data_IF_713417545865
#
_entry.id   IF_713417545865
#
_cell.length_a   1.000
_cell.length_b   1.000
_cell.length_c   1.000
_cell.angle_alpha   90.00
_cell.angle_beta   90.00
_cell.angle_gamma   90.00
#
_symmetry.space_group_name_H-M   'P 1'
#
loop_
_entity.id
_entity.type
_entity.pdbx_description
1 polymer ?
#
# COMPACT_ATOMS: atom_id res chain seq x y z
N UNK A 1 51.70 6.69 -4.82
CA UNK A 1 51.32 8.06 -5.27
C UNK A 1 49.89 7.29 -5.37
N UNK A 2 48.48 7.80 -4.69
CA UNK A 2 47.00 7.09 -5.20
C UNK A 2 46.61 8.39 -6.34
N UNK A 3 46.28 7.45 -7.07
CA UNK A 3 45.44 7.96 -7.75
C UNK A 3 44.45 7.59 -8.10
N UNK A 4 44.17 8.91 -6.99
CA UNK A 4 42.35 9.02 -6.90
C UNK A 4 41.65 9.75 -7.96
N UNK A 5 41.26 8.64 -8.89
CA UNK A 5 39.95 8.46 -10.05
C UNK A 5 39.27 8.95 -9.52
N UNK A 6 39.08 10.66 -10.06
CA UNK A 6 37.76 11.41 -9.94
C UNK A 6 36.48 10.54 -10.85
N UNK A 7 35.61 10.51 -9.81
CA UNK A 7 34.09 9.66 -10.88
C UNK A 7 34.48 10.73 -12.14
N UNK A 8 33.89 10.52 -13.18
CA UNK A 8 33.30 11.04 -14.17
C UNK A 8 32.29 12.01 -14.19
N UNK A 9 31.65 13.21 -14.77
CA UNK A 9 30.47 13.61 -14.11
C UNK A 9 29.05 12.63 -14.77
N UNK A 10 29.44 11.33 -15.75
CA UNK A 10 28.63 10.66 -15.94
C UNK A 10 28.27 9.31 -14.63
N UNK A 11 29.01 8.90 -14.08
CA UNK A 11 29.34 8.14 -13.17
C UNK A 11 28.50 8.89 -11.90
N UNK A 12 28.54 10.25 -11.97
CA UNK A 12 28.03 10.94 -10.80
C UNK A 12 26.43 10.81 -10.74
N UNK A 13 26.28 11.19 -12.25
CA UNK A 13 24.80 11.05 -12.21
C UNK A 13 24.18 10.32 -12.11
N UNK A 14 24.71 8.50 -12.74
CA UNK A 14 23.96 7.78 -12.26
C UNK A 14 24.45 6.81 -10.64
N UNK A 15 25.23 7.65 -10.12
CA UNK A 15 25.27 7.38 -8.34
C UNK A 15 23.92 8.29 -8.20
N UNK A 16 23.64 9.19 -8.06
CA UNK A 16 22.52 10.42 -7.85
C UNK A 16 21.24 9.42 -8.19
N UNK A 17 20.95 8.87 -9.28
CA UNK A 17 20.04 8.89 -10.03
C UNK A 17 19.41 7.04 -9.27
N UNK A 18 20.39 6.40 -8.67
CA UNK A 18 19.94 5.45 -8.06
C UNK A 18 20.01 5.70 -6.45
N UNK A 19 20.81 6.53 -6.15
CA UNK A 19 20.80 7.15 -4.54
C UNK A 19 19.03 7.67 -4.31
N UNK A 20 18.75 8.68 -5.60
CA UNK A 20 17.17 8.86 -5.53
C UNK A 20 16.21 8.09 -5.41
N UNK A 21 16.24 6.70 -6.52
CA UNK A 21 15.86 5.55 -6.15
C UNK A 21 15.56 4.83 -5.17
N UNK A 22 16.85 4.96 -4.12
CA UNK A 22 16.67 3.85 -2.63
C UNK A 22 16.29 5.00 -1.78
N UNK A 23 15.98 6.74 -1.87
CA UNK A 23 15.21 7.22 -0.84
C UNK A 23 14.05 7.02 -1.34
N UNK A 24 13.62 7.16 -2.10
CA UNK A 24 11.79 7.01 -2.06
C UNK A 24 11.52 5.77 -2.12
N UNK A 25 12.27 4.50 -2.43
CA UNK A 25 12.11 3.53 -2.22
C UNK A 25 11.93 3.22 -0.50
N UNK A 26 12.80 3.59 -0.03
CA UNK A 26 12.71 3.79 1.90
C UNK A 26 11.62 4.38 2.36
N UNK A 27 11.49 5.38 1.29
CA UNK A 27 9.72 5.92 1.99
C UNK A 27 8.88 5.27 1.50
N UNK A 28 8.70 4.82 0.58
CA UNK A 28 7.29 4.19 -0.03
C UNK A 28 7.58 2.41 0.79
N UNK A 29 8.63 2.02 1.47
CA UNK A 29 8.58 0.94 2.42
C UNK A 29 8.07 1.05 3.83
N UNK A 30 8.14 2.95 4.20
CA UNK A 30 7.09 3.39 5.20
C UNK A 30 6.08 3.38 5.27
N UNK A 31 5.35 4.00 4.01
CA UNK A 31 3.83 4.15 3.62
C UNK A 31 3.36 2.34 3.67
N UNK A 32 3.90 1.29 3.14
CA UNK A 32 3.10 -0.03 3.62
C UNK A 32 3.39 -0.24 5.15
N UNK A 33 4.91 0.10 6.01
CA UNK A 33 4.41 -0.31 7.39
C UNK A 33 3.60 0.70 7.75
N UNK A 34 3.37 2.01 7.93
CA UNK A 34 2.29 2.82 8.43
C UNK A 34 0.95 2.07 7.91
N UNK A 35 0.82 1.77 6.88
CA UNK A 35 -0.45 1.09 6.49
C UNK A 35 -0.67 -0.41 7.01
N UNK A 36 0.54 -0.97 7.25
CA UNK A 36 0.35 -2.22 7.98
C UNK A 36 -0.35 -1.85 9.63
N UNK A 37 0.23 -0.67 10.26
CA UNK A 37 0.04 -0.31 11.68
C UNK A 37 -1.49 0.36 11.37
N UNK A 38 -1.81 0.78 10.51
CA UNK A 38 -2.99 1.47 10.80
C UNK A 38 -3.97 0.05 10.88
N UNK A 39 -3.91 -1.34 9.77
CA UNK A 39 -4.36 -2.26 9.78
C UNK A 39 -4.59 -2.90 11.08
N UNK A 40 -3.76 -3.14 11.69
CA UNK A 40 -3.69 -3.79 12.62
C UNK A 40 -4.52 -3.00 14.00
N UNK A 41 -4.05 -1.64 14.05
CA UNK A 41 -5.06 -0.90 14.72
C UNK A 41 -6.36 -0.95 14.61
N UNK A 42 -7.13 -0.66 13.64
CA UNK A 42 -8.23 -1.27 13.47
C UNK A 42 -8.81 -2.59 13.79
N UNK A 43 -8.12 -3.58 13.70
CA UNK A 43 -8.47 -4.88 13.79
C UNK A 43 -8.54 -5.16 15.23
N UNK A 44 -7.59 -4.27 16.29
CA UNK A 44 -7.71 -4.20 17.91
C UNK A 44 -9.23 -3.63 18.18
N UNK A 45 -9.56 -2.33 17.67
CA UNK A 45 -10.39 -1.51 17.52
C UNK A 45 -12.09 -2.92 17.59
N UNK A 46 -12.02 -3.49 16.66
CA UNK A 46 -12.77 -4.18 16.06
C UNK A 46 -12.76 -5.69 17.15
N UNK A 47 -12.00 -5.95 17.54
CA UNK A 47 -11.76 -7.11 18.35
C UNK A 47 -12.51 -6.53 19.94
N UNK A 48 -12.75 -5.16 20.08
CA UNK A 48 -12.90 -4.69 21.64
C UNK A 48 -13.90 -4.48 21.32
N UNK A 49 -14.78 -4.01 19.91
CA UNK A 49 -16.33 -3.73 19.84
C UNK A 49 -17.34 -5.31 20.18
N UNK A 50 -16.09 -6.18 19.48
CA UNK A 50 -16.83 -7.83 19.57
C UNK A 50 -16.86 -8.04 21.27
N UNK A 51 -15.94 -7.93 22.21
CA UNK A 51 -15.72 -8.14 23.64
C UNK A 51 -16.81 -7.34 24.24
N UNK A 52 -17.14 -6.01 23.71
CA UNK A 52 -17.94 -5.11 24.71
C UNK A 52 -19.34 -5.65 24.07
N UNK A 53 -19.51 -6.23 23.06
CA UNK A 53 -21.12 -6.83 22.96
C UNK A 53 -21.47 -7.92 23.61
N UNK A 54 -20.37 -8.86 23.83
CA UNK A 54 -20.58 -10.12 24.19
C UNK A 54 -20.70 -9.80 25.49
N UNK A 55 -20.06 -8.66 26.48
CA UNK A 55 -20.33 -8.49 27.94
C UNK A 55 -21.66 -7.41 28.09
N UNK A 56 -22.70 -6.93 27.25
CA UNK A 56 -23.44 -6.51 27.14
C UNK A 56 -23.13 -4.67 27.57
N UNK A 57 -21.75 -4.83 27.88
CA UNK A 57 -21.45 -3.33 27.92
C UNK A 57 -21.76 -2.09 26.57
N UNK A 58 -22.83 -1.33 27.18
CA UNK A 58 -23.61 -0.24 26.52
C UNK A 58 -22.36 0.63 26.05
N UNK A 59 -21.60 0.98 25.63
CA UNK A 59 -20.26 1.64 25.28
C UNK A 59 -21.18 3.20 25.21
N UNK A 60 -21.08 3.91 25.50
CA UNK A 60 -21.91 5.44 25.46
C UNK A 60 -21.08 6.10 24.57
N UNK A 61 -20.38 5.42 23.83
CA UNK A 61 -19.55 5.98 22.28
C UNK A 61 -20.86 5.77 21.28
N UNK A 62 -21.09 6.78 20.74
CA UNK A 62 -21.96 6.49 19.09
C UNK A 62 -21.13 5.64 18.66
N UNK A 63 -21.79 4.52 18.35
CA UNK A 63 -21.15 3.28 17.49
C UNK A 63 -21.11 4.07 15.66
N UNK A 64 -21.48 4.88 15.44
CA UNK A 64 -21.26 5.68 14.41
C UNK A 64 -19.75 6.67 14.31
N UNK A 65 -19.37 6.63 15.48
CA UNK A 65 -18.16 7.61 15.26
C UNK A 65 -17.28 6.65 15.19
N UNK A 66 -17.07 5.11 15.80
CA UNK A 66 -16.15 4.73 15.94
C UNK A 66 -16.09 3.76 14.25
N UNK A 67 -17.43 2.86 13.58
CA UNK A 67 -17.32 3.06 12.57
C UNK A 67 -16.77 3.70 11.58
N UNK A 68 -17.32 5.03 11.08
CA UNK A 68 -16.74 6.07 10.12
C UNK A 68 -15.09 6.22 10.61
N UNK A 69 -14.47 6.41 11.64
CA UNK A 69 -13.15 6.23 11.93
C UNK A 69 -12.65 5.08 11.21
N UNK A 70 -13.27 3.93 11.56
CA UNK A 70 -12.42 2.75 10.58
C UNK A 70 -12.26 2.36 9.10
N UNK A 71 -13.73 3.03 8.97
CA UNK A 71 -13.54 3.19 7.80
C UNK A 71 -12.48 4.40 6.96
N UNK A 72 -12.63 5.25 7.45
CA UNK A 72 -11.19 6.50 7.11
C UNK A 72 -9.56 5.99 7.18
N UNK A 73 -9.65 5.65 8.50
CA UNK A 73 -8.42 4.67 8.39
C UNK A 73 -8.06 3.52 7.32
N UNK A 74 -9.10 2.51 6.98
CA UNK A 74 -8.80 1.75 5.50
C UNK A 74 -8.61 2.66 4.51
N UNK A 75 -9.30 3.75 4.15
CA UNK A 75 -9.23 4.20 3.05
C UNK A 75 -7.44 4.93 3.14
N UNK A 76 -7.13 5.74 4.37
CA UNK A 76 -6.08 6.04 3.94
C UNK A 76 -4.90 4.76 3.76
N UNK A 77 -5.18 3.97 4.65
CA UNK A 77 -4.33 2.89 4.38
C UNK A 77 -4.51 2.12 3.44
N UNK A 78 -5.26 2.38 2.47
CA UNK A 78 -5.17 1.78 1.36
C UNK A 78 -4.55 2.66 0.16
N UNK A 79 -4.58 3.91 0.50
CA UNK A 79 -4.16 4.89 -0.33
C UNK A 79 -2.79 4.93 -0.22
N UNK A 80 -2.15 4.80 1.31
CA UNK A 80 -0.81 4.18 1.53
C UNK A 80 -0.30 2.99 0.49
N UNK A 81 -0.73 1.83 -0.08
CA UNK A 81 -0.54 1.11 -0.19
C UNK A 81 -0.59 0.83 -1.96
N UNK A 82 -1.78 1.59 -2.51
CA UNK A 82 -1.85 2.16 -3.94
C UNK A 82 -0.39 2.79 -4.59
N UNK A 83 0.05 4.14 -3.57
CA UNK A 83 0.62 4.85 -3.74
C UNK A 83 2.33 4.26 -3.70
N UNK A 84 2.65 3.45 -3.12
CA UNK A 84 3.68 2.44 -2.80
C UNK A 84 4.08 1.09 -3.56
N UNK A 85 2.71 1.04 -4.36
CA UNK A 85 2.69 -0.34 -5.33
C UNK A 85 3.18 0.53 -6.75
N UNK A 86 2.33 1.52 -6.92
CA UNK A 86 2.41 2.38 -8.20
C UNK A 86 3.88 3.13 -8.55
N UNK A 87 4.45 2.97 -7.10
CA UNK A 87 6.06 3.79 -7.36
C UNK A 87 6.70 2.07 -8.09
N UNK A 88 6.28 0.92 -7.04
CA UNK A 88 7.47 -0.25 -7.64
C UNK A 88 6.74 -0.83 -8.83
N UNK A 89 5.70 -0.59 -9.26
CA UNK A 89 4.91 -0.50 -10.44
C UNK A 89 5.88 -0.10 -11.91
N UNK A 90 6.53 1.92 -11.55
CA UNK A 90 6.55 2.12 -12.47
C UNK A 90 8.39 1.73 -12.48
N UNK A 91 8.97 1.51 -11.49
CA UNK A 91 10.23 0.81 -11.37
C UNK A 91 10.67 -0.12 -11.93
N UNK A 92 9.60 -1.45 -12.12
CA UNK A 92 9.63 -2.45 -12.64
C UNK A 92 9.72 -2.67 -14.15
N UNK A 93 8.59 -1.13 -14.44
CA UNK A 93 8.43 -1.24 -15.77
C UNK A 93 9.47 -0.54 -16.40
N UNK A 94 10.54 0.43 -15.67
CA UNK A 94 11.72 0.45 -16.44
C UNK A 94 12.93 -0.40 -16.61
N UNK A 95 13.13 -1.09 -15.17
CA UNK A 95 13.44 -2.21 -15.26
C UNK A 95 13.40 -3.39 -16.51
N UNK A 96 12.28 -3.28 -17.08
CA UNK A 96 11.57 -4.17 -18.05
C UNK A 96 11.20 -3.56 -19.59
N UNK A 97 11.57 -2.76 -19.47
CA UNK A 97 12.09 -1.78 -20.79
C UNK A 97 13.08 -1.96 -21.33
N UNK A 98 14.10 -2.19 -20.22
CA UNK A 98 15.46 -2.12 -20.22
C UNK A 98 15.85 -3.25 -20.88
N UNK A 99 16.75 -3.59 -22.39
CA UNK A 99 17.06 -4.40 -22.57
C UNK A 99 18.61 -4.75 -22.40
N UNK A 100 18.81 -5.93 -21.60
CA UNK A 100 20.17 -6.57 -21.41
C UNK A 100 20.44 -7.73 -22.28
N UNK A 101 21.96 -7.84 -22.33
CA UNK A 101 22.67 -8.86 -22.80
C UNK A 101 21.89 -10.25 -22.79
N UNK A 102 20.84 -10.82 -21.77
CA UNK A 102 20.82 -11.81 -20.99
C UNK A 102 19.36 -12.16 -21.00
N UNK A 103 18.47 -12.78 -22.01
CA UNK A 103 17.06 -13.45 -22.00
C UNK A 103 17.02 -13.82 -21.47
N UNK A 104 17.40 -14.22 -20.51
CA UNK A 104 16.30 -14.69 -18.74
C UNK A 104 15.98 -14.02 -18.59
N UNK A 105 17.38 -12.81 -17.82
CA UNK A 105 17.01 -11.93 -16.83
C UNK A 105 15.60 -10.75 -17.57
N UNK A 106 16.05 -10.45 -19.46
CA UNK A 106 14.85 -9.64 -19.96
C UNK A 106 13.70 -10.55 -19.44
N UNK A 107 12.93 -11.44 -19.59
CA UNK A 107 12.01 -12.47 -19.27
C UNK A 107 11.42 -12.69 -17.87
N UNK A 108 12.77 -12.26 -16.91
CA UNK A 108 12.15 -12.71 -15.46
C UNK A 108 11.82 -10.76 -15.16
N UNK A 109 12.12 -9.53 -15.97
CA UNK A 109 11.95 -8.23 -15.48
C UNK A 109 10.79 -8.10 -16.31
N UNK A 110 10.23 -8.61 -17.23
CA UNK A 110 9.19 -8.21 -18.23
C UNK A 110 7.90 -8.91 -16.87
N UNK A 111 8.01 -10.29 -16.43
CA UNK A 111 7.18 -11.43 -15.51
C UNK A 111 7.03 -10.17 -14.11
N UNK A 112 8.33 -9.71 -13.96
CA UNK A 112 8.30 -9.12 -12.24
C UNK A 112 7.16 -8.00 -12.84
N UNK A 113 7.47 -7.14 -13.44
CA UNK A 113 6.21 -5.79 -14.19
C UNK A 113 5.20 -6.70 -13.97
N UNK A 114 4.67 -7.54 -14.97
CA UNK A 114 3.34 -7.86 -14.96
C UNK A 114 2.79 -8.37 -13.14
N UNK A 115 3.65 -9.01 -12.78
CA UNK A 115 3.29 -9.41 -11.07
C UNK A 115 3.31 -8.03 -10.21
N UNK A 116 3.51 -7.18 -10.52
CA UNK A 116 3.84 -5.98 -10.02
C UNK A 116 2.11 -4.62 -9.93
N UNK A 117 1.66 -5.37 -11.82
CA UNK A 117 1.10 -4.45 -12.10
C UNK A 117 -0.05 -5.67 -11.74
N UNK A 118 -0.57 -6.58 -11.20
CA UNK A 118 -1.78 -8.15 -10.71
C UNK A 118 -1.79 -7.45 -9.05
N UNK A 119 -0.66 -7.03 -8.51
CA UNK A 119 -0.69 -6.69 -7.48
C UNK A 119 -1.25 -5.48 -7.20
N UNK A 120 -0.79 -4.42 -7.84
CA UNK A 120 -1.59 -2.92 -7.57
C UNK A 120 -3.07 -3.27 -8.00
N UNK A 121 -3.68 -4.08 -9.27
CA UNK A 121 -4.61 -4.23 -9.61
C UNK A 121 -5.93 -4.93 -8.23
N UNK A 122 -5.34 -5.64 -7.23
CA UNK A 122 -5.41 -5.96 -6.42
C UNK A 122 -6.48 -5.70 -5.33
N UNK A 123 -4.87 -4.69 -4.85
CA UNK A 123 -4.92 -3.63 -3.99
C UNK A 123 -6.61 -2.47 -4.48
N UNK A 124 -6.49 -2.35 -6.09
CA UNK A 124 -7.51 -1.35 -6.39
C UNK A 124 -8.91 -1.58 -6.21
N UNK A 125 -8.84 -3.15 -6.67
CA UNK A 125 -10.34 -3.61 -6.35
C UNK A 125 -10.78 -3.83 -4.82
N UNK A 126 -9.93 -3.97 -3.79
CA UNK A 126 -10.11 -3.85 -2.41
C UNK A 126 -10.58 -2.63 -1.90
N UNK A 127 -9.85 -1.68 -2.23
CA UNK A 127 -10.69 -0.45 -2.34
C UNK A 127 -11.09 -0.22 -2.59
N UNK A 128 -11.96 -0.37 -3.97
CA UNK A 128 -13.59 0.15 -4.53
C UNK A 128 -14.21 -0.79 -3.70
N UNK A 129 -14.27 -2.06 -3.30
CA UNK A 129 -15.19 -2.89 -2.34
C UNK A 129 -15.64 -2.23 -0.76
N UNK A 130 -14.61 -2.11 -0.40
CA UNK A 130 -14.46 -0.81 1.30
C UNK A 130 -15.37 0.32 0.56
N UNK A 131 -15.03 0.92 -0.22
CA UNK A 131 -16.19 1.86 -0.44
C UNK A 131 -17.19 1.61 -0.79
N UNK A 132 -17.94 0.86 -1.81
CA UNK A 132 -18.85 0.13 -1.81
C UNK A 132 -19.78 -0.18 -0.65
N UNK A 133 -18.92 -0.74 0.22
CA UNK A 133 -19.39 -1.61 1.24
C UNK A 133 -20.27 -0.58 2.38
N UNK A 134 -18.93 0.34 2.53
CA UNK A 134 -19.58 1.28 3.52
C UNK A 134 -20.70 2.41 2.93
N UNK A 135 -20.53 2.95 1.56
CA UNK A 135 -22.17 3.11 0.79
C UNK A 135 -22.89 2.87 1.04
N UNK A 136 -22.85 1.23 1.14
CA UNK A 136 -24.05 0.60 1.06
C UNK A 136 -24.84 0.48 2.37
N UNK A 137 -23.82 0.30 3.88
CA UNK A 137 -23.91 0.68 4.91
C UNK A 137 -24.98 2.24 5.15
N UNK A 138 -24.08 3.28 4.59
CA UNK A 138 -24.77 4.55 5.34
C UNK A 138 -26.41 4.77 4.47
N UNK A 139 -26.64 4.18 2.89
CA UNK A 139 -27.62 4.32 2.47
C UNK A 139 -28.90 3.55 2.43
N UNK A 140 -28.31 2.06 3.07
CA UNK A 140 -29.41 1.39 3.31
C UNK A 140 -29.02 0.50 5.03
N UNK A 141 -28.90 1.17 6.46
CA UNK A 141 -28.64 0.82 7.63
C UNK A 141 -29.02 -0.06 8.37
N UNK A 142 -30.89 -0.43 7.70
CA UNK A 142 -31.73 -1.72 7.55
C UNK A 142 -31.01 -2.99 7.03
N UNK A 143 -30.67 -3.24 6.24
CA UNK A 143 -30.38 -4.01 5.64
C UNK A 143 -29.02 -5.00 5.48
N UNK A 144 -28.39 -4.74 6.84
CA UNK A 144 -27.51 -5.37 7.58
C UNK A 144 -27.92 -5.94 8.66
N UNK A 145 -28.92 -7.01 8.50
CA UNK A 145 -29.04 -7.51 9.40
C UNK A 145 -28.14 -8.53 10.05
N UNK A 146 -27.33 -8.73 10.85
CA UNK A 146 -25.83 -10.04 11.46
C UNK A 146 -26.36 -10.42 11.73
N UNK A 147 -27.90 -11.37 11.06
CA UNK A 147 -28.30 -12.78 12.13
C UNK A 147 -27.21 -13.79 12.29
#
# INVERSE_FOLDING_TARGET
>A
MSTGSKLSPEQIRKLEDQLNTIIESQKYLLYLTASTLISYNNLEIQKQQIIDSLNNVNTTGNSSDIEDYIFQMRMISSALVIEALTFYFNLSKQISETDTDNAIENNSNKVNHFLDGLALFIIYERAIDNIITYKNRVINPEDIDLT
#
